data_IF_607249639991
#
_entry.id   IF_607249639991
#
_cell.length_a   1.000
_cell.length_b   1.000
_cell.length_c   1.000
_cell.angle_alpha   90.00
_cell.angle_beta   90.00
_cell.angle_gamma   90.00
#
_symmetry.space_group_name_H-M   'P 1'
#
loop_
_entity.id
_entity.type
_entity.pdbx_description
1 polymer ?
#
# COMPACT_ATOMS: atom_id res chain seq x y z
N UNK A 1 -8.21 -15.26 27.29
CA UNK A 1 -9.14 -15.37 25.90
C UNK A 1 -9.06 -14.22 25.37
N UNK A 2 -9.05 -13.91 24.04
CA UNK A 2 -8.50 -12.84 23.46
C UNK A 2 -9.77 -11.78 23.40
N UNK A 3 -8.99 -10.51 23.71
CA UNK A 3 -9.38 -9.31 23.35
C UNK A 3 -8.65 -8.82 21.53
N UNK A 4 -8.84 -9.95 20.82
CA UNK A 4 -8.49 -9.43 19.61
C UNK A 4 -9.62 -7.90 19.40
N UNK A 5 -9.30 -6.69 20.05
CA UNK A 5 -9.56 -5.68 19.19
C UNK A 5 -9.87 -5.86 17.99
N UNK A 6 -11.48 -5.44 17.51
CA UNK A 6 -12.11 -5.88 16.54
C UNK A 6 -11.70 -4.53 15.49
N UNK A 7 -10.37 -4.66 14.95
CA UNK A 7 -10.15 -3.95 14.00
C UNK A 7 -11.03 -4.41 12.95
N UNK A 8 -11.89 -2.66 12.79
CA UNK A 8 -12.87 -2.58 11.73
C UNK A 8 -13.36 -3.35 10.15
N UNK A 9 -13.55 -4.61 10.36
CA UNK A 9 -14.05 -5.07 9.14
C UNK A 9 -15.32 -4.53 8.38
N UNK A 10 -15.56 -3.30 9.17
CA UNK A 10 -16.86 -2.83 8.71
C UNK A 10 -16.21 -1.49 8.17
N UNK A 11 -15.03 -1.32 7.22
CA UNK A 11 -14.47 -0.10 6.43
C UNK A 11 -14.06 -0.96 4.89
N UNK A 12 -15.31 -1.23 4.34
CA UNK A 12 -15.17 -1.42 3.02
C UNK A 12 -13.94 -0.79 1.91
N UNK A 13 -13.77 0.46 2.71
CA UNK A 13 -12.86 1.46 1.87
C UNK A 13 -11.29 0.80 1.32
N UNK A 14 -11.01 1.20 0.18
CA UNK A 14 -9.88 1.31 -0.11
C UNK A 14 -8.70 1.07 0.26
N UNK A 15 -7.72 -0.07 0.34
CA UNK A 15 -6.49 0.45 1.30
C UNK A 15 -5.05 1.47 0.23
N UNK A 16 -4.46 2.20 0.89
CA UNK A 16 -3.55 2.59 -0.04
C UNK A 16 -1.92 2.65 0.86
N UNK A 17 -0.95 1.64 0.40
CA UNK A 17 0.34 1.09 0.89
C UNK A 17 1.53 2.29 0.12
N UNK A 18 2.53 2.93 1.03
CA UNK A 18 3.07 3.37 0.34
C UNK A 18 4.37 3.00 1.08
N UNK A 19 5.46 2.67 0.08
CA UNK A 19 6.47 2.39 0.34
C UNK A 19 7.74 2.83 -0.97
N UNK A 20 9.10 2.22 -0.08
CA UNK A 20 9.98 2.80 -0.99
C UNK A 20 11.06 1.59 -1.24
N UNK A 21 11.87 2.10 -2.49
CA UNK A 21 12.85 0.28 -2.20
C UNK A 21 13.67 0.24 -1.43
N UNK A 22 14.57 -0.95 -1.57
CA UNK A 22 15.81 -1.40 -0.46
C UNK A 22 15.09 -0.81 1.30
N UNK A 23 14.32 -1.59 1.04
CA UNK A 23 13.52 -1.26 2.46
C UNK A 23 12.35 -2.28 2.83
N UNK A 24 13.39 -3.67 3.90
CA UNK A 24 12.84 -4.51 4.29
C UNK A 24 11.85 -4.46 5.24
N UNK A 25 11.29 -3.82 5.77
CA UNK A 25 9.83 -3.64 6.57
C UNK A 25 8.84 -3.50 5.49
N UNK A 26 9.20 -2.36 4.27
CA UNK A 26 8.31 -2.29 3.13
C UNK A 26 8.06 -3.70 2.22
N UNK A 27 8.91 -4.45 2.15
CA UNK A 27 8.68 -5.82 1.47
C UNK A 27 7.98 -7.07 2.34
N UNK A 28 7.93 -7.03 3.57
CA UNK A 28 7.33 -7.45 4.07
C UNK A 28 5.75 -7.31 4.38
N UNK A 29 5.50 -6.20 4.52
CA UNK A 29 4.26 -5.21 4.24
C UNK A 29 3.79 -5.73 2.85
N UNK A 30 4.43 -5.71 1.54
CA UNK A 30 3.56 -5.75 0.93
C UNK A 30 3.24 -7.17 0.25
N UNK A 31 3.85 -8.29 0.77
CA UNK A 31 3.90 -9.65 0.97
C UNK A 31 2.45 -9.92 1.57
N UNK A 32 2.38 -8.88 2.71
CA UNK A 32 1.41 -9.66 3.75
C UNK A 32 -0.13 -8.72 2.87
N UNK A 33 0.14 -7.81 2.26
CA UNK A 33 -0.58 -7.03 1.30
C UNK A 33 -1.26 -7.81 0.47
N UNK A 34 -0.87 -8.51 0.12
CA UNK A 34 -0.83 -9.18 -1.80
C UNK A 34 -1.60 -10.45 -1.18
N UNK A 35 -1.27 -11.50 0.36
CA UNK A 35 -2.14 -12.45 0.17
C UNK A 35 -3.55 -11.85 0.98
N UNK A 36 -3.94 -11.05 1.67
CA UNK A 36 -5.22 -10.36 1.92
C UNK A 36 -6.10 -10.55 0.92
N UNK A 37 -5.77 -10.11 -0.52
CA UNK A 37 -6.63 -9.72 -1.41
C UNK A 37 -8.02 -8.72 -1.60
N UNK A 38 -7.25 -8.11 -0.89
CA UNK A 38 -8.17 -6.76 -1.00
C UNK A 38 -7.58 -5.70 -1.74
N UNK A 39 -8.57 -4.90 -2.38
CA UNK A 39 -8.46 -3.84 -3.10
C UNK A 39 -7.55 -2.88 -2.68
N UNK A 40 -6.52 -2.37 -3.21
CA UNK A 40 -5.24 -1.80 -3.04
C UNK A 40 -4.58 -1.00 -3.44
N UNK A 41 -3.85 0.56 -3.34
CA UNK A 41 -3.02 1.31 -4.24
C UNK A 41 -2.11 0.91 -3.54
N UNK A 42 -1.22 0.81 -4.70
CA UNK A 42 0.62 0.90 -3.98
C UNK A 42 1.38 2.11 -4.39
N UNK A 43 1.71 2.67 -3.38
CA UNK A 43 2.29 4.30 -4.24
C UNK A 43 3.85 3.72 -3.40
N UNK A 44 4.61 4.18 -4.95
CA UNK A 44 6.29 3.86 -4.58
C UNK A 44 6.87 5.17 -4.78
N UNK A 45 7.40 5.81 -3.34
CA UNK A 45 7.67 7.06 -3.05
C UNK A 45 9.05 7.70 -3.36
N UNK A 46 9.58 6.63 -3.59
CA UNK A 46 10.95 7.15 -4.17
C UNK A 46 11.31 6.70 -6.09
N UNK A 47 10.29 6.68 -6.89
CA UNK A 47 9.76 6.07 -7.71
C UNK A 47 10.24 7.76 -8.97
N UNK A 48 10.41 8.66 -8.34
CA UNK A 48 11.24 9.58 -9.30
C UNK A 48 9.91 9.88 -9.98
N UNK A 49 9.26 9.72 -10.29
CA UNK A 49 7.91 9.73 -11.24
C UNK A 49 8.16 8.98 -12.65
N UNK A 50 9.36 8.14 -12.60
CA UNK A 50 9.50 7.16 -13.59
C UNK A 50 8.56 5.66 -13.59
N UNK A 51 7.95 5.79 -14.75
CA UNK A 51 7.08 4.00 -14.96
C UNK A 51 7.90 2.84 -14.90
N UNK A 52 9.12 3.07 -15.70
CA UNK A 52 10.20 2.28 -15.47
C UNK A 52 10.49 1.95 -14.38
N UNK A 53 10.60 2.45 -13.15
CA UNK A 53 11.03 2.29 -12.00
C UNK A 53 9.55 1.52 -11.25
N UNK A 54 8.78 1.67 -11.48
CA UNK A 54 7.17 1.62 -10.75
C UNK A 54 7.50 -0.47 -11.78
N UNK A 55 7.46 -0.64 -12.95
CA UNK A 55 7.49 -1.84 -13.61
C UNK A 55 9.19 -2.18 -12.67
N UNK A 56 9.95 -2.46 -12.75
CA UNK A 56 10.98 -3.26 -12.45
C UNK A 56 10.84 -3.32 -10.85
N UNK A 57 10.08 -2.51 -10.36
CA UNK A 57 9.79 -2.66 -8.73
C UNK A 57 8.96 -3.72 -8.27
N UNK A 58 8.21 -3.55 -9.04
CA UNK A 58 7.37 -4.51 -9.43
C UNK A 58 7.35 -5.94 -9.58
N UNK A 59 8.13 -6.29 -10.80
CA UNK A 59 8.68 -7.26 -11.25
C UNK A 59 9.55 -8.16 -9.63
N UNK A 60 10.14 -7.40 -9.22
CA UNK A 60 11.22 -7.53 -8.26
C UNK A 60 10.32 -8.17 -7.00
N UNK A 61 9.40 -7.38 -7.25
CA UNK A 61 8.39 -8.27 -5.68
C UNK A 61 7.19 -9.13 -6.25
N UNK A 62 7.35 -9.72 -7.39
CA UNK A 62 5.85 -10.29 -7.78
C UNK A 62 4.88 -9.91 -7.81
N UNK A 63 4.79 -8.55 -7.86
CA UNK A 63 3.36 -8.04 -7.79
C UNK A 63 2.51 -8.87 -9.59
N UNK A 64 1.28 -9.39 -9.30
CA UNK A 64 0.19 -10.28 -9.80
C UNK A 64 -0.70 -9.58 -10.65
N UNK A 65 0.15 -9.61 -12.22
CA UNK A 65 -0.18 -8.80 -13.25
C UNK A 65 -1.74 -8.91 -13.67
N UNK A 66 -2.42 -9.89 -13.03
CA UNK A 66 -4.12 -10.42 -13.19
C UNK A 66 -4.43 -9.46 -12.41
N UNK A 67 -3.95 -9.33 -11.12
CA UNK A 67 -4.69 -8.57 -10.38
C UNK A 67 -4.34 -6.64 -10.23
N UNK A 68 -3.46 -6.61 -11.07
CA UNK A 68 -3.24 -5.32 -11.88
C UNK A 68 -4.12 -4.85 -13.00
N UNK A 69 -4.17 -5.93 -13.65
CA UNK A 69 -5.11 -5.82 -14.86
C UNK A 69 -6.46 -5.46 -14.50
N UNK A 70 -7.05 -6.49 -13.51
CA UNK A 70 -8.34 -6.08 -12.93
C UNK A 70 -8.53 -4.70 -11.87
N UNK A 71 -7.22 -3.92 -11.79
CA UNK A 71 -7.36 -2.69 -10.60
C UNK A 71 -7.63 -3.48 -9.36
N UNK A 72 -7.62 -4.58 -8.92
CA UNK A 72 -7.00 -4.92 -7.60
C UNK A 72 -6.06 -4.43 -7.00
N UNK A 73 -4.82 -4.47 -7.97
CA UNK A 73 -3.64 -3.67 -7.22
C UNK A 73 -4.11 -2.28 -8.30
N UNK A 74 -3.44 -1.09 -8.15
CA UNK A 74 -2.62 -0.48 -8.37
C UNK A 74 -1.35 -0.17 -8.16
N UNK A 75 -0.79 0.65 -8.93
CA UNK A 75 0.78 1.11 -9.26
C UNK A 75 0.80 1.92 -9.60
N UNK A 76 1.33 3.45 -8.39
CA UNK A 76 1.16 4.65 -8.12
C UNK A 76 3.02 5.54 -8.00
N UNK A 77 2.92 6.49 -8.19
CA UNK A 77 3.94 7.69 -7.98
C UNK A 77 3.25 8.09 -6.71
N UNK A 78 3.70 8.45 -5.72
CA UNK A 78 3.72 8.85 -4.63
C UNK A 78 4.07 10.64 -5.21
N UNK A 79 3.20 11.35 -4.64
CA UNK A 79 2.55 12.86 -5.22
C UNK A 79 3.22 13.75 -4.12
N UNK A 80 3.26 13.25 -3.03
CA UNK A 80 3.40 13.85 -1.54
C UNK A 80 2.47 13.58 -0.41
N UNK A 81 1.56 12.36 -0.93
CA UNK A 81 0.50 11.68 -0.05
C UNK A 81 0.76 11.09 0.98
N UNK A 82 2.71 10.50 0.72
CA UNK A 82 2.94 9.53 1.76
C UNK A 82 3.41 10.98 3.23
N UNK A 83 3.81 11.79 2.92
CA UNK A 83 4.45 12.93 3.69
C UNK A 83 3.11 13.47 4.77
N UNK A 84 2.10 14.10 3.79
CA UNK A 84 0.71 14.52 4.24
C UNK A 84 0.03 13.38 4.96
N UNK A 85 -0.31 12.03 4.76
CA UNK A 85 -0.87 11.78 5.15
C UNK A 85 -0.58 10.60 5.91
N UNK A 86 0.74 9.81 5.80
CA UNK A 86 1.00 9.14 6.21
C UNK A 86 2.33 9.54 7.64
N UNK A 87 2.70 10.71 7.78
CA UNK A 87 3.33 11.46 8.60
C UNK A 87 5.03 10.76 8.48
N UNK A 88 5.46 10.51 7.29
CA UNK A 88 6.76 10.16 7.17
C UNK A 88 7.10 8.99 7.61
N UNK A 89 6.04 8.11 7.82
CA UNK A 89 6.63 6.74 8.54
C UNK A 89 6.40 5.41 7.04
N UNK A 90 6.95 4.77 7.20
CA UNK A 90 7.77 3.94 6.24
C UNK A 90 7.91 2.54 6.55
N UNK A 91 7.24 1.75 5.93
CA UNK A 91 6.23 1.98 5.40
C UNK A 91 4.95 2.10 5.98
N UNK A 92 3.58 2.61 5.51
CA UNK A 92 2.30 3.09 5.76
C UNK A 92 1.06 2.70 5.16
N UNK A 93 0.36 1.73 6.07
CA UNK A 93 -1.08 1.73 5.32
C UNK A 93 -1.76 2.19 5.90
N UNK A 94 -2.81 3.23 4.27
CA UNK A 94 -3.82 3.98 5.06
C UNK A 94 -4.88 3.15 4.45
N UNK A 95 -6.06 3.98 5.05
CA UNK A 95 -7.40 3.17 4.63
C UNK A 95 -8.47 4.28 4.89
N UNK A 96 -9.09 4.20 3.47
CA UNK A 96 -10.07 5.10 3.04
C UNK A 96 -11.00 4.64 3.94
N UNK A 97 -11.90 6.47 5.12
CA UNK A 97 -12.59 6.46 5.94
C UNK A 97 -13.82 6.88 5.29
N UNK A 98 -14.98 7.29 6.15
CA UNK A 98 -15.78 8.77 5.42
C UNK A 98 -15.36 10.19 5.82
N UNK A 99 -14.14 10.10 6.64
CA UNK A 99 -13.41 11.43 6.84
C UNK A 99 -12.45 11.87 5.64
N UNK A 100 -11.95 10.87 5.03
CA UNK A 100 -11.00 10.30 3.92
C UNK A 100 -9.81 9.43 4.43
N UNK A 101 -8.39 9.49 4.43
CA UNK A 101 -7.02 8.77 4.51
C UNK A 101 -6.76 8.54 5.86
N UNK A 102 -6.69 8.00 6.64
CA UNK A 102 -6.55 7.43 8.01
C UNK A 102 -5.67 6.08 7.97
N UNK A 103 -4.59 6.51 9.11
CA UNK A 103 -3.44 5.54 9.00
C UNK A 103 -4.21 4.05 9.86
N UNK A 104 -3.44 3.45 9.09
CA UNK A 104 -4.53 1.92 9.31
C UNK A 104 -3.29 0.83 10.41
N UNK A 105 -2.17 0.74 9.86
CA UNK A 105 -1.10 0.34 10.19
C UNK A 105 0.80 1.01 9.30
N UNK A 106 1.08 0.59 10.27
CA UNK A 106 2.86 0.92 9.50
C UNK A 106 3.38 -0.39 9.28
#
# INVERSE_FOLDING_TARGET
MGNASGIAHDTQGRLALFVKRNCVPCDARVSAVLADNRPVDIYLVDSGGSDDTIRQWALAHHIPVDKVRSRQITLNHDNGNWLKYGQGYMPVMLQQGVSGWQIAAF
#
